data_IF_127223263259
#
_entry.id   IF_127223263259
#
_cell.length_a   1.000
_cell.length_b   1.000
_cell.length_c   1.000
_cell.angle_alpha   90.00
_cell.angle_beta   90.00
_cell.angle_gamma   90.00
#
_symmetry.space_group_name_H-M   'P 1'
#
loop_
_entity.id
_entity.type
_entity.pdbx_description
1 polymer ?
#
# COMPACT_ATOMS: atom_id res chain seq x y z
N UNK A 1 -9.17 5.72 19.62
CA UNK A 1 -8.26 6.28 18.25
C UNK A 1 -8.51 7.93 18.76
N UNK A 2 -7.75 8.45 18.46
CA UNK A 2 -7.82 9.98 18.19
C UNK A 2 -8.96 10.31 17.07
N UNK A 3 -10.06 10.88 17.09
CA UNK A 3 -11.07 11.82 16.23
C UNK A 3 -10.23 12.18 15.17
N UNK A 4 -9.54 11.92 13.89
CA UNK A 4 -9.50 12.69 12.70
C UNK A 4 -10.32 13.53 12.84
N UNK A 5 -9.36 15.44 13.15
CA UNK A 5 -10.43 15.94 12.95
C UNK A 5 -10.65 16.25 11.16
N UNK A 6 -11.80 17.01 10.75
CA UNK A 6 -12.14 17.16 9.56
C UNK A 6 -11.47 18.14 9.25
N UNK A 7 -10.54 18.18 8.92
CA UNK A 7 -9.19 19.16 7.74
C UNK A 7 -9.70 18.85 6.30
N UNK A 8 -9.65 19.99 5.75
CA UNK A 8 -9.71 20.62 4.17
C UNK A 8 -8.47 19.77 4.11
N UNK A 9 -8.18 18.51 2.89
CA UNK A 9 -7.42 18.18 2.98
C UNK A 9 -6.04 18.92 1.87
N UNK A 10 -5.29 18.73 2.01
CA UNK A 10 -4.06 19.38 1.50
C UNK A 10 -3.11 18.56 0.89
N UNK A 11 -3.21 18.75 -0.16
CA UNK A 11 -2.09 18.28 -1.14
C UNK A 11 -0.58 18.94 -1.36
N UNK A 12 -0.09 19.83 -0.72
CA UNK A 12 0.60 20.80 -0.74
C UNK A 12 2.19 20.28 -0.53
N UNK A 13 2.14 19.13 0.79
CA UNK A 13 2.97 18.75 1.70
C UNK A 13 2.54 16.96 1.72
N UNK A 14 3.12 16.05 2.00
CA UNK A 14 2.84 14.98 2.98
C UNK A 14 2.08 14.47 4.19
N UNK A 15 1.14 13.77 3.64
CA UNK A 15 0.01 13.46 4.78
C UNK A 15 0.75 13.64 6.40
N UNK A 16 1.99 12.88 6.40
CA UNK A 16 2.75 12.35 7.42
C UNK A 16 3.31 13.32 8.10
N UNK A 17 3.19 14.17 9.08
CA UNK A 17 3.68 14.92 9.67
C UNK A 17 5.20 14.98 10.02
N UNK A 18 6.16 13.91 10.49
CA UNK A 18 6.98 13.72 10.39
C UNK A 18 8.06 13.38 9.42
N UNK A 19 7.83 13.91 8.11
CA UNK A 19 8.03 13.20 7.13
C UNK A 19 9.91 13.78 7.08
N UNK A 20 10.76 13.00 6.84
CA UNK A 20 12.13 13.09 7.08
C UNK A 20 12.49 13.71 5.20
N UNK A 21 13.78 14.55 5.68
CA UNK A 21 13.99 15.45 4.25
C UNK A 21 14.29 14.13 3.15
N UNK A 22 14.69 13.12 2.83
CA UNK A 22 14.41 12.52 1.76
C UNK A 22 12.99 11.91 1.10
N UNK A 23 12.49 11.62 1.55
CA UNK A 23 10.72 11.66 1.80
C UNK A 23 10.19 12.56 1.05
N UNK A 24 10.64 13.75 1.67
CA UNK A 24 9.95 15.19 1.40
C UNK A 24 10.43 15.52 -0.16
N UNK A 25 11.61 15.03 -0.51
CA UNK A 25 12.60 15.41 -1.43
C UNK A 25 11.54 14.94 -2.85
N UNK A 26 11.57 13.23 -2.67
CA UNK A 26 10.75 12.13 -2.91
C UNK A 26 9.16 12.38 -3.75
N UNK A 27 8.38 13.17 -2.82
CA UNK A 27 6.94 13.83 -2.83
C UNK A 27 6.95 14.95 -3.66
N UNK A 28 7.80 15.84 -3.24
CA UNK A 28 8.41 16.68 -4.04
C UNK A 28 8.61 16.35 -5.68
N UNK A 29 9.31 15.73 -5.93
CA UNK A 29 9.69 15.34 -7.27
C UNK A 29 8.61 14.79 -7.79
N UNK A 30 7.69 13.93 -7.52
CA UNK A 30 6.82 13.57 -7.70
C UNK A 30 5.56 14.89 -8.33
N UNK A 31 5.30 15.09 -7.04
CA UNK A 31 4.43 16.47 -7.60
C UNK A 31 5.04 17.28 -8.78
N UNK A 32 6.44 17.35 -9.52
CA UNK A 32 7.04 18.28 -9.96
C UNK A 32 6.57 18.14 -11.43
N UNK A 33 6.72 16.25 -11.68
CA UNK A 33 6.37 15.69 -12.75
C UNK A 33 4.79 15.52 -13.05
N UNK A 34 4.07 15.02 -11.79
CA UNK A 34 2.77 15.11 -11.91
C UNK A 34 2.21 16.14 -13.23
N UNK A 35 1.07 15.02 -13.91
CA UNK A 35 0.31 15.68 -14.75
C UNK A 35 1.33 16.28 -16.48
N UNK A 36 3.14 16.21 -16.27
CA UNK A 36 3.36 16.57 -17.35
C UNK A 36 4.57 14.99 -17.66
N UNK A 37 4.63 14.09 -16.99
CA UNK A 37 5.48 12.74 -17.65
C UNK A 37 4.81 11.63 -16.73
N UNK A 38 5.13 10.38 -17.15
CA UNK A 38 4.93 9.25 -16.37
C UNK A 38 6.01 8.70 -16.49
N UNK A 39 6.06 8.43 -14.88
CA UNK A 39 6.95 7.54 -14.55
C UNK A 39 6.47 6.38 -14.63
N UNK A 40 7.68 5.37 -15.02
CA UNK A 40 7.58 3.74 -15.60
C UNK A 40 7.79 3.21 -14.33
N UNK A 41 7.16 2.40 -13.71
CA UNK A 41 7.74 0.95 -12.95
C UNK A 41 7.34 -0.39 -13.34
N UNK A 42 7.96 -1.26 -12.52
CA UNK A 42 8.11 -2.08 -12.90
C UNK A 42 8.04 -3.59 -11.32
N UNK A 43 7.43 -4.22 -11.06
CA UNK A 43 7.28 -4.98 -10.00
C UNK A 43 8.89 -6.20 -10.16
N UNK A 44 8.76 -6.45 -8.53
CA UNK A 44 10.18 -7.13 -8.35
C UNK A 44 9.26 -8.63 -8.27
N UNK A 45 9.68 -9.52 -9.07
CA UNK A 45 9.73 -10.75 -8.96
C UNK A 45 10.64 -11.52 -8.16
N UNK A 46 11.53 -11.96 -8.57
CA UNK A 46 12.33 -12.61 -8.08
C UNK A 46 13.92 -12.19 -8.44
N UNK A 47 15.29 -12.59 -8.00
CA UNK A 47 16.58 -12.66 -7.81
C UNK A 47 17.47 -12.47 -9.22
N UNK A 48 16.14 -12.91 -10.31
CA UNK A 48 16.52 -12.82 -11.67
C UNK A 48 16.59 -11.82 -12.18
N UNK A 49 15.69 -11.22 -12.00
CA UNK A 49 15.43 -9.58 -12.70
C UNK A 49 14.49 -9.78 -13.35
N UNK A 50 14.26 -10.68 -13.92
CA UNK A 50 13.56 -11.01 -15.48
C UNK A 50 12.90 -10.32 -16.49
N UNK A 51 11.55 -9.77 -15.59
CA UNK A 51 10.65 -8.65 -16.14
C UNK A 51 11.81 -7.25 -16.01
N UNK A 52 12.74 -6.83 -15.65
CA UNK A 52 13.54 -5.90 -15.73
C UNK A 52 14.13 -5.82 -16.60
N UNK A 53 15.11 -6.93 -16.90
CA UNK A 53 15.87 -7.33 -18.10
C UNK A 53 14.87 -7.23 -19.40
N UNK A 54 13.89 -7.81 -19.41
CA UNK A 54 12.88 -7.57 -20.26
C UNK A 54 12.90 -6.25 -20.82
N UNK A 55 12.22 -5.68 -19.59
CA UNK A 55 11.58 -3.83 -19.97
C UNK A 55 13.62 -3.54 -20.46
N UNK A 56 14.31 -3.42 -19.55
CA UNK A 56 15.77 -2.66 -20.75
C UNK A 56 16.28 -2.72 -21.89
N UNK A 57 15.92 -4.70 -22.32
CA UNK A 57 16.34 -4.85 -23.28
C UNK A 57 15.26 -4.81 -24.96
N UNK A 58 14.23 -3.81 -24.20
CA UNK A 58 13.09 -3.15 -24.98
C UNK A 58 13.28 -2.16 -25.16
N UNK A 59 13.29 -1.01 -24.42
CA UNK A 59 13.70 0.25 -23.94
C UNK A 59 14.61 0.81 -23.79
N UNK A 60 15.98 0.39 -23.30
CA UNK A 60 17.23 0.81 -23.34
C UNK A 60 17.20 1.50 -22.16
N UNK A 61 16.40 1.60 -21.05
CA UNK A 61 16.26 2.20 -19.54
C UNK A 61 15.82 1.32 -18.80
N UNK A 62 16.21 1.74 -17.56
CA UNK A 62 15.59 0.33 -16.54
C UNK A 62 13.88 1.39 -16.30
N UNK A 63 13.61 0.78 -15.65
CA UNK A 63 11.85 1.41 -15.02
C UNK A 63 12.60 2.23 -13.17
N UNK A 64 11.83 3.97 -13.72
CA UNK A 64 12.43 4.45 -12.44
C UNK A 64 11.88 3.71 -11.02
N UNK A 65 10.54 3.02 -10.78
CA UNK A 65 10.21 2.82 -9.44
C UNK A 65 10.29 1.17 -9.71
N UNK A 66 10.80 0.82 -8.65
CA UNK A 66 10.84 -0.84 -8.31
C UNK A 66 9.68 -0.85 -6.89
N UNK A 67 8.62 -1.95 -7.77
CA UNK A 67 7.03 -2.45 -6.80
C UNK A 67 7.87 -3.72 -6.03
N UNK A 68 7.53 -3.50 -4.77
CA UNK A 68 7.96 -5.02 -3.80
C UNK A 68 6.68 -5.21 -2.77
N UNK A 69 6.58 -6.27 -2.16
CA UNK A 69 5.78 -7.02 -1.46
C UNK A 69 6.11 -7.68 -0.17
N UNK A 70 5.18 -7.27 0.51
CA UNK A 70 5.54 -7.75 1.98
C UNK A 70 5.18 -9.07 2.01
N UNK A 71 4.41 -9.95 0.98
CA UNK A 71 3.92 -11.30 0.99
C UNK A 71 4.83 -12.62 1.42
N UNK A 72 6.05 -11.99 1.58
CA UNK A 72 7.11 -13.08 1.56
C UNK A 72 7.56 -12.63 3.44
N UNK A 73 7.02 -11.24 3.99
CA UNK A 73 7.70 -11.05 5.17
C UNK A 73 6.93 -11.57 6.67
N UNK A 74 5.78 -12.39 6.02
CA UNK A 74 5.40 -13.09 7.31
C UNK A 74 5.08 -14.42 6.99
N UNK A 75 4.39 -14.59 8.20
CA UNK A 75 4.02 -16.05 8.76
C UNK A 75 5.81 -17.33 8.54
N UNK A 76 6.73 -16.48 8.54
CA UNK A 76 7.93 -17.42 8.41
C UNK A 76 8.55 -16.89 10.07
N UNK A 77 9.09 -18.26 11.17
CA UNK A 77 9.79 -18.19 12.36
C UNK A 77 10.97 -17.04 11.97
N UNK A 78 11.56 -17.02 10.97
CA UNK A 78 12.98 -15.92 10.58
C UNK A 78 12.59 -15.07 10.01
N UNK A 79 12.89 -13.78 10.17
CA UNK A 79 12.39 -12.61 9.32
C UNK A 79 13.48 -12.93 8.17
N UNK A 80 12.75 -12.48 6.61
CA UNK A 80 13.19 -12.89 5.37
C UNK A 80 13.30 -11.34 4.58
N UNK A 81 14.50 -11.04 4.93
CA UNK A 81 14.88 -9.19 4.32
C UNK A 81 15.34 -9.09 2.62
N UNK A 82 15.27 -10.39 2.43
CA UNK A 82 15.81 -10.52 1.13
C UNK A 82 15.09 -8.98 -0.10
N UNK A 83 13.82 -8.80 -0.08
CA UNK A 83 13.65 -7.54 -0.74
C UNK A 83 13.67 -6.55 -0.79
N UNK A 84 14.12 -6.19 1.37
CA UNK A 84 14.47 -4.95 1.81
C UNK A 84 15.92 -4.70 1.07
N UNK A 85 16.46 -5.55 1.32
CA UNK A 85 18.02 -5.72 0.90
C UNK A 85 18.10 -5.27 -0.55
N UNK A 86 17.10 -5.77 -1.61
CA UNK A 86 17.13 -5.38 -3.09
C UNK A 86 16.67 -4.38 -3.23
N UNK A 87 15.28 -3.75 -2.04
CA UNK A 87 15.23 -2.22 -2.18
C UNK A 87 15.63 -1.24 -1.99
N UNK A 88 16.80 -1.53 -0.91
CA UNK A 88 17.64 -0.43 -0.26
C UNK A 88 18.94 -0.29 -1.75
N UNK A 89 19.33 -1.58 -1.99
CA UNK A 89 20.25 -1.84 -3.10
C UNK A 89 19.85 -0.69 -4.47
N UNK A 90 18.01 -1.02 -4.68
CA UNK A 90 17.54 -0.34 -6.48
C UNK A 90 17.89 1.25 -5.77
N UNK A 91 17.70 2.05 -4.48
CA UNK A 91 17.54 2.90 -4.15
C UNK A 91 19.12 3.63 -4.34
N UNK A 92 20.07 2.92 -3.64
CA UNK A 92 21.35 3.84 -3.73
C UNK A 92 22.13 3.67 -4.35
N UNK A 93 22.20 2.47 -5.40
CA UNK A 93 22.94 1.91 -6.64
C UNK A 93 22.52 3.01 -7.75
N UNK A 94 21.28 2.35 -7.72
CA UNK A 94 20.58 2.97 -9.13
C UNK A 94 19.70 4.20 -8.87
N UNK A 95 19.65 4.97 -7.98
CA UNK A 95 18.83 5.77 -7.30
C UNK A 95 17.38 5.95 -8.35
N UNK A 96 16.98 4.55 -7.52
CA UNK A 96 15.14 4.36 -8.05
C UNK A 96 14.62 4.76 -7.39
N UNK A 97 13.41 4.51 -7.29
CA UNK A 97 12.47 5.09 -6.45
C UNK A 97 11.56 3.14 -6.00
N UNK A 98 11.39 3.11 -4.82
CA UNK A 98 10.95 2.01 -4.16
C UNK A 98 9.60 2.48 -3.72
N UNK A 99 8.69 1.40 -4.02
CA UNK A 99 7.22 1.00 -3.80
C UNK A 99 7.36 -0.58 -3.31
N UNK A 100 6.31 -0.40 -1.70
CA UNK A 100 5.48 -1.19 -1.61
C UNK A 100 4.11 -1.83 -1.33
N UNK A 101 3.45 -2.52 -1.73
CA UNK A 101 2.71 -2.94 -1.25
C UNK A 101 2.68 -4.66 -0.60
N UNK A 102 1.27 -4.96 0.45
CA UNK A 102 0.97 -5.68 1.10
C UNK A 102 0.18 -6.95 0.85
N UNK A 103 0.28 -7.87 0.20
CA UNK A 103 -0.76 -9.08 0.25
C UNK A 103 -0.76 -9.49 2.06
N UNK A 104 -1.30 -9.02 2.78
CA UNK A 104 -1.12 -9.44 4.18
C UNK A 104 -2.51 -10.54 4.34
N UNK A 105 -1.72 -11.80 4.66
CA UNK A 105 -1.72 -12.92 4.85
C UNK A 105 -2.47 -12.63 6.61
N UNK A 106 -3.77 -13.61 6.77
CA UNK A 106 -4.05 -13.66 7.98
C UNK A 106 -4.25 -14.91 8.43
N UNK A 107 -4.62 -15.82 9.54
CA UNK A 107 -4.98 -17.03 10.10
C UNK A 107 -5.83 -17.86 9.08
N UNK A 108 -6.33 -18.47 8.15
CA UNK A 108 -7.18 -18.77 7.88
C UNK A 108 -8.42 -19.44 8.76
N UNK A 109 -8.13 -20.09 9.86
CA UNK A 109 -9.15 -20.58 11.15
C UNK A 109 -8.56 -20.09 12.41
N UNK A 110 -8.80 -18.93 13.36
CA UNK A 110 -9.10 -18.87 14.86
C UNK A 110 -9.10 -19.84 15.94
N UNK A 111 -10.39 -20.42 15.28
CA UNK A 111 -11.16 -21.31 16.47
C UNK A 111 -10.36 -22.89 16.40
N UNK A 112 -10.07 -23.13 15.38
CA UNK A 112 -9.69 -24.25 15.10
C UNK A 112 -7.74 -24.42 14.80
N UNK A 113 -6.79 -23.97 16.09
CA UNK A 113 -5.76 -23.89 16.27
C UNK A 113 -5.01 -25.62 14.96
N UNK A 114 -5.88 -26.54 14.82
CA UNK A 114 -5.34 -27.61 14.39
C UNK A 114 -4.85 -27.32 12.67
N UNK A 115 -5.96 -26.28 12.38
CA UNK A 115 -5.83 -26.00 10.76
C UNK A 115 -4.61 -24.77 10.57
N UNK A 116 -3.55 -25.06 10.33
CA UNK A 116 -2.33 -24.33 9.90
C UNK A 116 -2.93 -23.95 8.38
N UNK A 117 -1.80 -22.50 8.78
CA UNK A 117 -2.07 -21.63 7.19
C UNK A 117 -2.41 -20.35 7.33
N UNK A 118 -2.23 -19.50 6.03
CA UNK A 118 -2.71 -17.85 6.18
C UNK A 118 -2.80 -17.98 5.05
N UNK A 119 -3.84 -16.80 4.54
CA UNK A 119 -4.89 -16.96 3.11
C UNK A 119 -4.97 -15.01 3.37
N UNK A 120 -4.72 -14.31 2.08
CA UNK A 120 -5.11 -13.01 1.70
C UNK A 120 -6.58 -13.10 1.42
N UNK A 121 -6.81 -14.14 0.51
CA UNK A 121 -8.42 -14.19 -0.04
C UNK A 121 -9.07 -14.27 0.97
N UNK A 122 -10.19 -14.11 0.09
CA UNK A 122 -11.52 -14.30 1.44
C UNK A 122 -12.22 -15.20 1.43
N UNK A 123 -12.26 -15.76 0.59
CA UNK A 123 -12.91 -17.31 0.42
C UNK A 123 -11.98 -18.23 0.64
N UNK A 124 -10.65 -18.35 1.09
CA UNK A 124 -9.81 -19.37 1.61
C UNK A 124 -9.93 -19.33 3.61
N UNK A 125 -10.29 -18.32 3.91
CA UNK A 125 -10.46 -17.53 4.78
C UNK A 125 -11.90 -18.26 5.56
N UNK A 126 -12.06 -18.78 6.89
CA UNK A 126 -12.95 -19.81 7.08
C UNK A 126 -13.58 -18.60 7.96
N UNK A 127 -12.94 -18.50 9.40
CA UNK A 127 -13.78 -17.58 10.51
C UNK A 127 -12.58 -16.51 11.11
N UNK A 128 -11.78 -16.00 10.19
CA UNK A 128 -10.87 -14.77 10.57
C UNK A 128 -12.12 -13.82 10.07
N UNK A 129 -12.08 -12.64 11.18
CA UNK A 129 -13.25 -11.52 10.96
C UNK A 129 -12.75 -10.33 10.85
N UNK A 130 -13.15 -9.30 9.45
CA UNK A 130 -12.71 -7.94 9.47
C UNK A 130 -13.37 -7.42 11.36
N UNK A 131 -14.66 -7.77 11.62
CA UNK A 131 -15.27 -6.84 12.50
C UNK A 131 -14.46 -7.37 13.76
N UNK A 132 -13.93 -8.50 13.93
CA UNK A 132 -13.02 -8.61 14.86
C UNK A 132 -11.68 -8.11 15.04
N UNK A 133 -11.07 -8.24 13.82
CA UNK A 133 -9.92 -7.89 13.69
C UNK A 133 -9.44 -6.31 13.99
N UNK A 134 -10.44 -5.65 14.13
CA UNK A 134 -10.89 -3.38 14.21
C UNK A 134 -11.30 -3.69 15.53
N UNK A 135 -11.87 -4.51 16.17
CA UNK A 135 -12.60 -4.71 18.04
C UNK A 135 -11.20 -4.70 18.86
N UNK A 136 -10.47 -3.93 19.32
CA UNK A 136 -9.83 -3.84 20.41
C UNK A 136 -10.25 -5.20 21.63
N UNK A 137 -9.17 -5.89 21.94
CA UNK A 137 -9.44 -6.90 22.65
C UNK A 137 -9.54 -8.57 22.26
N UNK A 138 -9.96 -8.52 21.13
CA UNK A 138 -10.04 -9.57 20.18
C UNK A 138 -8.64 -10.16 20.16
N UNK A 139 -8.81 -11.34 19.47
CA UNK A 139 -7.75 -12.18 19.37
C UNK A 139 -7.09 -12.07 17.66
N UNK A 140 -7.97 -11.51 16.75
CA UNK A 140 -7.83 -10.98 15.40
C UNK A 140 -7.41 -9.82 15.80
N UNK A 141 -7.65 -8.69 16.49
CA UNK A 141 -7.09 -7.48 17.09
C UNK A 141 -5.70 -7.56 17.40
N UNK A 142 -5.57 -8.72 18.32
CA UNK A 142 -4.16 -8.69 18.45
C UNK A 142 -3.01 -9.11 17.02
N UNK A 143 -3.83 -10.40 16.38
CA UNK A 143 -3.07 -10.80 15.16
C UNK A 143 -2.44 -9.46 14.48
N UNK A 144 -3.52 -8.90 13.54
CA UNK A 144 -3.12 -7.18 12.72
C UNK A 144 -1.90 -6.42 13.77
N UNK A 145 -2.40 -6.40 15.07
CA UNK A 145 -1.63 -5.32 15.61
C UNK A 145 -0.27 -5.93 15.81
N UNK A 146 0.29 -6.87 15.89
CA UNK A 146 1.80 -7.75 15.97
C UNK A 146 1.94 -7.80 14.10
N UNK A 147 1.48 -8.05 13.24
CA UNK A 147 1.57 -8.24 11.95
C UNK A 147 1.87 -6.54 11.78
N UNK A 148 1.14 -5.59 12.18
CA UNK A 148 1.41 -4.09 11.82
C UNK A 148 3.05 -4.01 12.18
N UNK A 149 3.06 -4.53 13.57
CA UNK A 149 4.10 -4.10 14.16
C UNK A 149 5.78 -4.72 13.42
N UNK A 150 5.59 -6.07 13.11
CA UNK A 150 6.13 -6.62 12.12
C UNK A 150 6.71 -5.69 10.42
N UNK A 151 5.53 -5.77 10.29
CA UNK A 151 5.94 -4.69 9.10
C UNK A 151 6.72 -3.41 9.31
N UNK A 152 6.39 -2.50 10.48
CA UNK A 152 6.74 -2.11 10.75
C UNK A 152 8.45 -2.09 11.09
N UNK A 153 8.99 -3.34 11.24
CA UNK A 153 10.82 -3.39 11.72
C UNK A 153 10.85 -3.12 10.62
N UNK A 154 10.29 -4.02 9.05
CA UNK A 154 10.92 -3.62 7.85
C UNK A 154 11.14 -2.55 7.44
N UNK A 155 9.92 -1.72 8.02
CA UNK A 155 10.30 -0.65 6.91
C UNK A 155 10.90 0.73 7.91
N UNK A 156 10.86 0.34 9.04
CA UNK A 156 12.52 1.20 10.15
C UNK A 156 13.43 0.76 9.03
N UNK A 157 13.49 -0.41 8.94
CA UNK A 157 14.71 -1.18 8.13
C UNK A 157 15.52 -0.05 6.71
N UNK A 158 14.29 0.13 5.46
CA UNK A 158 14.09 1.03 4.80
C UNK A 158 14.68 2.75 5.03
N UNK A 159 13.93 2.61 6.11
CA UNK A 159 14.22 4.33 7.11
C UNK A 159 15.50 4.72 7.34
N UNK A 160 16.00 3.43 8.16
CA UNK A 160 17.20 3.72 8.76
C UNK A 160 18.71 4.20 7.81
N UNK A 161 18.35 3.03 6.23
CA UNK A 161 19.00 3.21 5.09
C UNK A 161 18.92 4.50 4.31
N UNK A 162 18.15 5.25 4.61
CA UNK A 162 16.98 6.64 4.00
C UNK A 162 16.66 6.66 2.72
N UNK A 163 15.95 5.47 2.90
CA UNK A 163 14.63 4.87 1.49
C UNK A 163 13.82 5.11 1.78
N UNK A 164 12.99 6.15 1.13
CA UNK A 164 11.55 6.53 1.15
C UNK A 164 11.07 5.49 0.02
N UNK A 165 9.85 5.38 0.82
CA UNK A 165 9.07 4.19 0.18
C UNK A 165 7.48 5.19 -0.09
N UNK A 166 7.15 4.80 -1.00
CA UNK A 166 5.41 4.28 -2.09
C UNK A 166 4.91 3.60 -1.20
N UNK A 167 3.99 4.30 -0.49
CA UNK A 167 3.43 2.68 0.92
C UNK A 167 1.99 2.59 0.37
N UNK A 168 1.35 1.59 -0.25
CA UNK A 168 0.16 0.91 -0.69
C UNK A 168 -0.33 -0.25 -0.33
N UNK A 169 -0.60 0.27 1.04
CA UNK A 169 -1.02 -1.27 2.05
C UNK A 169 -2.39 -1.07 1.96
N UNK A 170 -3.37 -2.10 1.71
CA UNK A 170 -4.60 -2.39 1.78
C UNK A 170 -5.43 -2.40 0.48
N UNK A 171 -4.49 -2.68 -0.48
CA UNK A 171 -5.02 -2.51 -1.88
C UNK A 171 -6.25 -3.18 -2.24
N UNK A 172 -6.84 -2.57 -3.48
CA UNK A 172 -8.01 -3.45 -4.57
C UNK A 172 -9.24 -3.47 -3.49
N UNK A 173 -9.53 -2.66 -2.38
CA UNK A 173 -10.30 -3.29 -1.16
C UNK A 173 -11.92 -3.63 -1.85
N UNK A 174 -11.86 -2.35 -2.85
CA UNK A 174 -13.60 -2.41 -3.44
C UNK A 174 -13.82 -3.72 -4.27
N UNK A 175 -12.70 -4.26 -5.13
CA UNK A 175 -12.99 -5.86 -5.53
C UNK A 175 -13.65 -7.02 -4.85
N UNK A 176 -13.41 -6.34 -3.20
CA UNK A 176 -14.17 -7.68 -1.99
C UNK A 176 -13.34 -9.11 -2.05
N UNK A 177 -12.50 -9.11 -3.11
CA UNK A 177 -11.72 -10.54 -3.01
C UNK A 177 -10.48 -11.11 -1.49
N UNK A 178 -10.22 -9.86 -1.50
CA UNK A 178 -9.22 -9.80 -0.12
C UNK A 178 -9.76 -9.85 1.31
N UNK A 179 -9.58 -10.26 2.47
CA UNK A 179 -10.50 -10.30 3.90
C UNK A 179 -10.52 -8.85 4.47
N UNK A 180 -9.86 -7.40 3.62
CA UNK A 180 -10.30 -5.94 3.95
C UNK A 180 -11.03 -6.09 2.97
N UNK A 181 -11.62 -6.29 2.27
CA UNK A 181 -12.66 -6.18 0.95
C UNK A 181 -13.77 -5.07 1.58
N UNK A 182 -14.20 -4.47 0.74
CA UNK A 182 -15.82 -3.98 0.70
C UNK A 182 -16.56 -4.41 -0.33
N UNK A 183 -17.45 -5.36 0.35
CA UNK A 183 -18.62 -5.44 -0.81
C UNK A 183 -19.75 -4.79 -1.33
N UNK A 184 -20.18 -4.00 -0.04
CA UNK A 184 -21.05 -2.95 -0.39
C UNK A 184 -20.81 -1.28 -0.36
N UNK A 185 -21.44 -0.51 -1.29
CA UNK A 185 -20.81 1.47 -1.04
C UNK A 185 -21.09 1.91 0.38
N UNK A 186 -22.19 1.71 1.13
CA UNK A 186 -22.70 2.72 1.83
C UNK A 186 -23.34 1.64 3.54
N UNK A 187 -22.18 0.43 3.41
CA UNK A 187 -22.48 -0.34 4.16
C UNK A 187 -21.20 -0.28 5.46
N UNK A 188 -21.48 -1.33 5.98
CA UNK A 188 -20.59 -1.44 7.56
C UNK A 188 -19.44 -2.42 7.04
N UNK A 189 -19.51 -3.07 6.16
CA UNK A 189 -17.72 -2.97 5.29
C UNK A 189 -17.11 -1.75 5.23
N UNK A 190 -17.65 -1.24 4.52
CA UNK A 190 -16.70 0.14 4.57
C UNK A 190 -16.40 0.82 5.96
N UNK A 191 -17.24 0.65 6.33
CA UNK A 191 -16.46 1.61 7.68
C UNK A 191 -15.60 0.57 8.56
N UNK A 192 -15.79 -0.65 8.34
CA UNK A 192 -14.72 -1.90 9.33
C UNK A 192 -13.56 -1.40 7.59
N UNK A 193 -13.28 -1.48 6.97
CA UNK A 193 -12.06 -0.96 6.26
C UNK A 193 -11.30 -0.07 6.41
N UNK A 194 -12.27 1.29 7.03
CA UNK A 194 -11.76 2.75 7.41
C UNK A 194 -11.55 2.51 8.66
N UNK A 195 -11.90 1.91 9.68
CA UNK A 195 -11.24 1.25 10.87
C UNK A 195 -9.66 0.87 10.67
N UNK A 196 -9.78 0.05 9.55
CA UNK A 196 -8.47 -1.00 9.92
C UNK A 196 -7.26 0.18 9.03
N UNK A 197 -7.87 0.60 8.44
CA UNK A 197 -6.82 1.75 7.47
C UNK A 197 -6.59 2.66 8.50
N UNK A 198 -7.60 3.12 9.39
CA UNK A 198 -6.79 3.98 10.84
C UNK A 198 -5.81 3.54 11.41
N UNK A 199 -6.32 2.49 12.27
CA UNK A 199 -5.52 1.19 12.93
C UNK A 199 -4.04 1.03 12.08
N UNK A 200 -3.74 0.89 10.96
CA UNK A 200 -2.62 0.72 10.46
C UNK A 200 -2.04 2.01 10.37
N UNK A 201 -2.47 3.19 9.70
CA UNK A 201 -1.93 4.65 9.67
C UNK A 201 -1.57 5.21 11.12
N UNK A 202 -2.36 4.87 12.32
CA UNK A 202 -1.89 5.12 13.63
C UNK A 202 -0.86 4.78 14.12
N UNK A 203 -0.37 3.28 13.79
CA UNK A 203 0.14 2.65 13.97
C UNK A 203 1.46 2.72 13.82
N UNK A 204 1.93 2.96 12.25
CA UNK A 204 3.25 3.06 11.47
C UNK A 204 3.14 4.74 11.99
N UNK A 205 2.66 5.65 11.88
CA UNK A 205 2.92 7.15 11.89
C UNK A 205 2.96 7.36 13.28
N UNK A 206 2.27 7.29 14.45
CA UNK A 206 2.05 7.85 15.46
C UNK A 206 2.82 7.40 16.72
N UNK A 207 2.79 5.52 16.51
CA UNK A 207 3.06 4.17 17.54
C UNK A 207 4.43 4.80 17.02
N UNK A 208 4.67 3.87 15.60
CA UNK A 208 6.31 3.60 15.47
C UNK A 208 7.03 4.55 14.98
N UNK A 209 6.30 5.39 14.32
CA UNK A 209 7.06 7.10 13.98
C UNK A 209 7.64 7.02 13.15
N UNK A 210 7.35 6.50 12.04
CA UNK A 210 7.68 6.19 10.98
C UNK A 210 8.07 7.89 9.83
N UNK A 211 9.08 8.14 9.09
CA UNK A 211 9.04 9.10 8.45
C UNK A 211 9.56 9.39 6.97
N UNK A 212 9.40 7.98 6.59
CA UNK A 212 9.62 7.51 4.88
C UNK A 212 9.14 6.97 4.13
N UNK A 213 7.24 7.26 5.05
CA UNK A 213 6.22 6.92 3.98
C UNK A 213 5.57 8.15 3.10
N UNK A 214 5.36 7.76 1.83
CA UNK A 214 4.37 8.30 0.91
C UNK A 214 3.22 7.37 0.49
N UNK A 215 2.03 7.56 1.04
CA UNK A 215 0.73 6.89 1.45
C UNK A 215 0.21 6.69 0.18
N UNK A 216 -0.13 5.63 -0.39
CA UNK A 216 -1.46 5.40 -1.54
C UNK A 216 -2.77 4.51 -0.82
N UNK A 217 -3.62 5.01 -0.77
CA UNK A 217 -4.63 4.57 -0.73
C UNK A 217 -5.27 4.06 -1.90
N UNK A 218 -5.69 2.87 -2.45
CA UNK A 218 -5.38 2.30 -3.50
C UNK A 218 -6.60 1.40 -3.07
N UNK A 219 -8.09 2.10 -3.44
CA UNK A 219 -9.55 1.10 -3.13
C UNK A 219 -10.46 0.91 -4.08
N UNK A 220 -9.52 1.49 -5.42
CA UNK A 220 -10.16 0.65 -6.36
C UNK A 220 -11.27 1.85 -7.38
N UNK A 221 -12.18 2.05 -6.07
CA UNK A 221 -13.33 2.78 -6.10
C UNK A 221 -13.80 3.75 -4.94
N UNK A 222 -14.83 4.22 -4.94
CA UNK A 222 -15.36 5.33 -4.47
C UNK A 222 -16.31 4.47 -3.09
N UNK A 223 -16.24 3.03 -3.09
CA UNK A 223 -17.10 1.93 -2.04
C UNK A 223 -16.12 2.00 -0.91
N UNK A 224 -14.44 1.88 -1.48
CA UNK A 224 -13.59 1.84 -0.05
C UNK A 224 -13.16 3.22 0.15
N UNK A 225 -13.49 4.58 0.23
CA UNK A 225 -12.50 5.28 0.21
C UNK A 225 -12.58 5.64 2.01
N UNK A 226 -11.33 6.40 1.84
CA UNK A 226 -10.66 6.69 3.33
C UNK A 226 -10.71 8.27 3.95
N UNK A 227 -10.03 8.60 4.80
CA UNK A 227 -10.09 9.59 4.86
C UNK A 227 -8.69 10.36 4.03
N UNK A 228 -8.87 11.47 3.32
CA UNK A 228 -8.22 11.92 2.31
C UNK A 228 -6.75 12.96 3.17
N UNK A 229 -7.41 12.78 4.64
CA UNK A 229 -5.65 13.46 5.51
C UNK A 229 -5.08 12.37 5.50
N UNK A 230 -5.07 10.84 5.37
CA UNK A 230 -3.91 9.85 5.62
C UNK A 230 -3.55 9.05 4.46
N UNK A 231 -3.80 9.63 2.79
CA UNK A 231 -2.91 9.48 1.56
C UNK A 231 -2.66 10.73 1.29
N UNK A 232 -1.46 10.21 0.55
CA UNK A 232 -0.94 11.38 -0.68
C UNK A 232 -1.39 11.37 -1.94
N UNK A 233 -1.81 9.84 -2.19
CA UNK A 233 -1.89 9.41 -3.74
C UNK A 233 -3.13 8.33 -4.07
N UNK A 234 -3.94 8.93 -4.65
CA UNK A 234 -4.85 7.97 -5.03
C UNK A 234 -4.35 6.49 -6.29
N UNK A 235 -4.36 5.85 -6.15
CA UNK A 235 -3.86 4.30 -6.66
C UNK A 235 -5.12 3.74 -7.27
N UNK A 236 -4.82 2.80 -8.81
CA UNK A 236 -5.77 1.76 -9.27
C UNK A 236 -4.90 1.14 -9.57
N UNK A 237 -5.41 0.18 -9.61
CA UNK A 237 -4.82 -1.36 -10.55
C UNK A 237 -5.47 -1.74 -11.95
N UNK A 238 -5.34 -1.87 -12.49
CA UNK A 238 -5.66 -2.17 -13.77
C UNK A 238 -4.99 -3.59 -14.90
N UNK A 239 -6.06 -3.86 -15.03
CA UNK A 239 -5.97 -5.23 -15.81
C UNK A 239 -6.03 -5.14 -17.37
N UNK A 240 -5.73 -4.77 -18.11
CA UNK A 240 -6.45 -4.61 -19.44
C UNK A 240 -6.37 -6.56 -20.31
N UNK A 241 -7.28 -6.36 -20.58
CA UNK A 241 -7.95 -7.85 -21.71
C UNK A 241 -7.98 -7.65 -23.20
N UNK A 242 -7.53 -6.65 -22.73
CA UNK A 242 -7.64 -6.33 -24.47
C UNK A 242 -6.48 -5.06 -24.92
N UNK A 243 -6.39 -4.95 -26.45
CA UNK A 243 -6.18 -3.90 -26.78
C UNK A 243 -6.76 -1.97 -26.86
N UNK A 244 -8.43 -2.92 -26.49
CA UNK A 244 -9.08 -1.28 -26.10
C UNK A 244 -9.05 -1.20 -24.45
N UNK A 245 -8.40 0.19 -24.53
CA UNK A 245 -8.15 0.83 -23.12
C UNK A 245 -9.20 1.93 -22.79
N UNK A 246 -10.09 1.49 -23.29
CA UNK A 246 -11.27 3.12 -23.13
C UNK A 246 -11.57 2.52 -21.90
N UNK A 247 -12.26 1.80 -21.16
CA UNK A 247 -12.71 1.11 -19.59
C UNK A 247 -11.61 1.58 -18.76
N UNK A 248 -10.16 1.56 -18.71
CA UNK A 248 -9.12 1.91 -17.81
C UNK A 248 -9.02 3.00 -18.14
N UNK A 249 -8.84 3.63 -19.22
CA UNK A 249 -9.02 5.52 -19.68
C UNK A 249 -10.15 5.94 -18.98
N UNK A 250 -11.12 5.50 -18.56
CA UNK A 250 -12.43 6.28 -18.38
C UNK A 250 -12.38 5.96 -16.21
N UNK A 251 -12.29 5.04 -16.39
CA UNK A 251 -11.47 4.57 -14.63
C UNK A 251 -10.68 5.57 -13.84
N UNK A 252 -9.79 5.77 -14.58
CA UNK A 252 -8.45 6.27 -14.44
C UNK A 252 -9.15 7.86 -14.62
N UNK A 253 -9.49 7.98 -15.25
CA UNK A 253 -9.97 9.89 -15.13
C UNK A 253 -10.75 10.09 -14.46
N UNK A 254 -11.96 9.15 -13.92
CA UNK A 254 -12.62 9.35 -12.97
C UNK A 254 -11.80 9.26 -11.36
N UNK A 255 -10.72 8.67 -10.99
CA UNK A 255 -10.25 8.44 -9.64
C UNK A 255 -9.31 9.56 -10.38
N UNK A 256 -8.76 10.13 -11.05
CA UNK A 256 -7.92 11.65 -11.46
C UNK A 256 -8.34 13.06 -10.79
N UNK A 257 -9.74 12.86 -11.59
CA UNK A 257 -10.69 13.87 -11.48
C UNK A 257 -11.53 13.98 -9.82
N UNK A 258 -11.39 12.83 -8.95
CA UNK A 258 -11.89 12.96 -7.75
C UNK A 258 -10.44 13.23 -6.80
N UNK A 259 -9.57 12.69 -6.95
CA UNK A 259 -8.28 13.44 -6.51
C UNK A 259 -7.37 14.52 -6.48
N UNK A 260 -7.52 15.55 -8.25
CA UNK A 260 -7.17 16.65 -8.47
C UNK A 260 -8.27 17.44 -7.65
N UNK A 261 -9.76 17.25 -7.61
CA UNK A 261 -10.33 17.57 -6.93
C UNK A 261 -10.12 18.29 -4.96
N UNK A 262 -9.00 17.15 -4.66
CA UNK A 262 -8.93 17.09 -3.07
C UNK A 262 -7.48 17.64 -3.29
N UNK A 263 -6.66 17.83 -4.34
CA UNK A 263 -5.36 18.46 -4.37
C UNK A 263 -4.45 17.44 -3.96
N UNK A 264 -4.95 16.07 -4.23
CA UNK A 264 -3.96 15.28 -4.60
C UNK A 264 -3.69 14.22 -5.72
N UNK A 265 -2.30 13.77 -5.89
CA UNK A 265 -1.81 12.94 -7.12
C UNK A 265 -2.59 11.87 -6.93
N UNK A 266 -2.45 11.15 -8.74
CA UNK A 266 -3.04 9.74 -8.70
C UNK A 266 -2.63 9.37 -9.50
N UNK A 267 -2.06 7.95 -9.60
CA UNK A 267 -1.03 7.00 -10.21
C UNK A 267 -2.27 5.68 -10.84
N UNK A 268 -1.52 4.78 -11.48
CA UNK A 268 -1.69 3.59 -12.06
C UNK A 268 -0.88 2.61 -11.63
N UNK A 269 -1.46 1.34 -10.54
CA UNK A 269 -0.50 0.38 -10.39
C UNK A 269 -0.41 -0.67 -10.99
#
# INVERSE_FOLDING_TARGET
IKKLEAKTPDGSKPVSENTNEETLELFNYLKSVYGKQIIAGQQYSDASQFENIMYYNTTGDMPAIMGFDFLYAQGTDTPDYTQIEEAIKWHNEQNGIVAFCWHWKVPVDMSDKSVKGTAFYSDEIRDFSLEKAVTPGTDEYKVIIKDIDTIALYLQRLETAGVPVIWRPLHEASGAWFWWGVKDRDTYDKQLYQKLWYILYDRLENYHKLTNLIWVWNGQSKKATVNANTYDIGGMDVYPSSEDHSAQIASYNTLSKYTDGIGKMSALS
#
